data_IF_981424596214
#
_entry.id   IF_981424596214
#
_cell.length_a   1.000
_cell.length_b   1.000
_cell.length_c   1.000
_cell.angle_alpha   90.00
_cell.angle_beta   90.00
_cell.angle_gamma   90.00
#
_symmetry.space_group_name_H-M   'P 1'
#
loop_
_entity.id
_entity.type
_entity.pdbx_description
1 polymer ?
#
# COMPACT_ATOMS: atom_id res chain seq x y z
N UNK A 1 -18.83 21.66 16.38
CA UNK A 1 -18.08 20.91 17.71
C UNK A 1 -16.63 20.65 16.91
N UNK A 2 -15.63 21.72 17.38
CA UNK A 2 -14.10 21.29 17.49
C UNK A 2 -13.89 19.73 17.53
N UNK A 3 -13.57 19.03 16.44
CA UNK A 3 -13.07 17.87 16.66
C UNK A 3 -12.06 17.45 17.58
N UNK A 4 -12.18 16.84 18.69
CA UNK A 4 -11.11 16.87 19.44
C UNK A 4 -9.74 16.20 18.50
N UNK A 5 -8.54 16.55 18.81
CA UNK A 5 -7.42 15.90 18.83
C UNK A 5 -7.44 14.15 19.00
N UNK A 6 -8.05 14.45 20.11
CA UNK A 6 -8.34 12.56 20.56
C UNK A 6 -8.33 11.80 19.04
N UNK A 7 -9.94 12.37 18.53
CA UNK A 7 -10.78 11.53 17.36
C UNK A 7 -9.96 11.66 16.42
N UNK A 8 -8.52 12.19 16.30
CA UNK A 8 -7.73 12.08 15.09
C UNK A 8 -6.89 10.61 15.24
N UNK A 9 -6.23 10.33 16.44
CA UNK A 9 -5.59 8.83 17.05
C UNK A 9 -6.57 7.92 17.32
N UNK A 10 -7.81 8.28 17.81
CA UNK A 10 -8.17 7.19 18.06
C UNK A 10 -9.01 6.71 16.71
N UNK A 11 -9.13 8.41 15.46
CA UNK A 11 -9.89 7.48 14.16
C UNK A 11 -9.03 6.42 13.18
N UNK A 12 -7.40 6.93 13.49
CA UNK A 12 -6.40 6.52 12.36
C UNK A 12 -6.39 4.60 13.29
N UNK A 13 -6.67 4.23 14.33
CA UNK A 13 -6.20 3.14 15.42
C UNK A 13 -7.57 2.22 14.88
N UNK A 14 -8.84 3.02 15.07
CA UNK A 14 -10.05 2.08 14.26
C UNK A 14 -10.25 1.87 13.04
N UNK A 15 -9.66 2.52 11.77
CA UNK A 15 -9.77 2.25 10.45
C UNK A 15 -8.86 1.55 10.22
N UNK A 16 -7.28 1.16 10.85
CA UNK A 16 -6.21 0.36 10.91
C UNK A 16 -6.80 -1.30 11.67
N UNK A 17 -7.65 -0.85 12.50
CA UNK A 17 -8.38 -2.26 13.20
C UNK A 17 -9.33 -2.71 11.77
N UNK A 18 -10.20 -1.83 12.33
CA UNK A 18 -10.93 -2.73 10.95
C UNK A 18 -10.67 -2.88 9.59
N UNK A 19 -9.66 -2.48 9.06
CA UNK A 19 -9.01 -2.71 7.47
C UNK A 19 -7.86 -4.17 8.35
N UNK A 20 -7.39 -4.16 9.07
CA UNK A 20 -6.94 -5.63 9.92
C UNK A 20 -7.95 -6.95 9.51
N UNK A 21 -8.46 -6.44 10.18
CA UNK A 21 -9.89 -7.66 10.18
C UNK A 21 -10.13 -8.24 8.72
N UNK A 22 -9.79 -7.49 7.70
CA UNK A 22 -10.12 -7.77 6.24
C UNK A 22 -8.80 -8.83 5.86
N UNK A 23 -7.62 -8.79 6.32
CA UNK A 23 -6.15 -9.18 6.15
C UNK A 23 -6.17 -11.07 6.20
N UNK A 24 -6.86 -11.67 6.74
CA UNK A 24 -7.33 -13.22 6.53
C UNK A 24 -7.85 -13.65 5.28
N UNK A 25 -9.22 -12.73 5.47
CA UNK A 25 -9.69 -13.16 3.99
C UNK A 25 -9.39 -13.06 2.85
N UNK A 26 -9.08 -11.67 2.86
CA UNK A 26 -7.86 -11.48 1.46
C UNK A 26 -6.35 -12.62 1.18
N UNK A 27 -6.02 -13.14 1.94
CA UNK A 27 -4.85 -13.47 2.36
C UNK A 27 -4.98 -15.16 1.62
N UNK A 28 -6.28 -15.48 2.36
CA UNK A 28 -6.81 -16.83 2.55
C UNK A 28 -7.65 -17.16 0.72
N UNK A 29 -8.06 -15.78 0.69
CA UNK A 29 -8.65 -16.08 -0.78
C UNK A 29 -7.46 -16.19 -2.21
N UNK A 30 -6.12 -14.97 -1.59
CA UNK A 30 -4.99 -15.17 -2.78
C UNK A 30 -4.40 -17.03 -2.69
N UNK A 31 -4.35 -17.38 -1.15
CA UNK A 31 -3.55 -18.63 -1.46
C UNK A 31 -4.48 -19.50 -2.11
N UNK A 32 -5.35 -19.66 -1.94
CA UNK A 32 -6.17 -20.34 -2.83
C UNK A 32 -6.91 -20.48 -3.85
N UNK A 33 -6.51 -18.89 -5.13
CA UNK A 33 -7.28 -18.86 -6.45
C UNK A 33 -5.76 -18.56 -7.13
N UNK A 34 -4.41 -17.76 -6.42
CA UNK A 34 -3.40 -17.13 -6.95
C UNK A 34 -3.16 -16.40 -7.53
N UNK A 35 -4.67 -15.22 -7.00
CA UNK A 35 -4.88 -13.82 -7.59
C UNK A 35 -5.71 -13.32 -6.21
N UNK A 36 -5.37 -12.20 -6.07
CA UNK A 36 -6.04 -10.83 -5.01
C UNK A 36 -7.63 -11.30 -5.74
N UNK A 37 -8.63 -10.90 -4.54
CA UNK A 37 -9.71 -10.55 -4.60
C UNK A 37 -10.16 -9.15 -5.06
N UNK A 38 -10.71 -9.35 -6.11
CA UNK A 38 -11.19 -8.12 -7.12
C UNK A 38 -12.20 -7.06 -6.36
N UNK A 39 -12.70 -7.61 -5.27
CA UNK A 39 -13.74 -7.19 -4.40
C UNK A 39 -14.17 -7.85 -2.92
N UNK A 40 -14.71 -6.88 -2.34
CA UNK A 40 -14.81 -7.31 -1.12
C UNK A 40 -15.92 -8.80 -1.01
N UNK A 41 -16.92 -8.92 -2.12
CA UNK A 41 -17.77 -10.00 -2.36
C UNK A 41 -16.82 -11.22 -2.77
N UNK A 42 -15.79 -11.41 -3.71
CA UNK A 42 -14.48 -11.96 -3.60
C UNK A 42 -13.77 -12.36 -2.75
N UNK A 43 -13.83 -11.25 -1.76
CA UNK A 43 -12.98 -12.06 -0.92
C UNK A 43 -13.46 -12.40 0.52
N UNK A 44 -14.64 -12.71 0.35
CA UNK A 44 -15.58 -12.71 1.55
C UNK A 44 -15.80 -12.52 2.59
N UNK A 45 -15.83 -11.13 2.38
CA UNK A 45 -16.07 -9.94 3.77
C UNK A 45 -17.52 -9.24 3.21
N UNK A 46 -18.07 -8.63 4.12
CA UNK A 46 -18.94 -7.94 4.04
C UNK A 46 -19.36 -7.18 2.64
N UNK A 47 -20.35 -7.05 2.32
CA UNK A 47 -20.66 -6.42 0.85
C UNK A 47 -22.47 -5.99 1.49
N UNK A 48 -22.62 -4.35 1.21
CA UNK A 48 -21.86 -3.23 0.70
C UNK A 48 -20.15 -2.85 1.53
N UNK A 49 -19.50 -2.30 1.02
CA UNK A 49 -18.11 -1.87 1.69
C UNK A 49 -18.64 -0.86 3.45
N UNK A 50 -19.85 -0.47 3.12
CA UNK A 50 -20.68 0.86 4.30
C UNK A 50 -21.19 -0.07 5.14
N UNK A 51 -21.37 -1.71 5.33
CA UNK A 51 -21.43 -2.46 6.18
C UNK A 51 -20.20 -2.94 7.19
N UNK A 52 -19.30 -2.80 6.68
CA UNK A 52 -17.91 -2.82 7.16
C UNK A 52 -17.55 -0.73 8.01
N UNK A 53 -18.33 -0.71 8.90
CA UNK A 53 -18.00 0.81 9.45
C UNK A 53 -17.53 0.97 11.08
N UNK A 54 -17.17 1.59 11.50
CA UNK A 54 -17.25 1.99 13.14
C UNK A 54 -17.35 3.43 13.23
N UNK A 55 -17.26 3.66 14.48
CA UNK A 55 -17.16 5.03 15.29
C UNK A 55 -16.59 6.41 14.26
N UNK A 56 -15.77 6.32 13.58
CA UNK A 56 -14.77 7.13 13.18
C UNK A 56 -14.63 6.57 11.98
N UNK A 57 -15.21 5.34 11.35
CA UNK A 57 -14.63 5.07 9.74
C UNK A 57 -15.93 4.61 8.86
N UNK A 58 -16.13 4.93 7.75
CA UNK A 58 -17.54 5.37 6.79
C UNK A 58 -17.32 3.81 6.10
N UNK A 59 -16.58 3.50 6.23
CA UNK A 59 -16.41 1.82 4.74
C UNK A 59 -15.13 1.31 4.92
N UNK A 60 -14.96 0.09 4.75
CA UNK A 60 -13.89 -0.55 3.87
C UNK A 60 -13.85 -0.82 2.97
N UNK A 61 -13.25 -0.77 2.11
CA UNK A 61 -13.15 -1.49 0.76
C UNK A 61 -11.97 -2.42 0.28
N UNK A 62 -12.23 -3.36 -0.25
CA UNK A 62 -11.30 -4.26 -0.96
C UNK A 62 -11.00 -3.82 -2.50
N UNK A 63 -10.26 -4.04 -2.95
CA UNK A 63 -9.87 -3.37 -4.36
C UNK A 63 -9.03 -3.96 -4.78
N UNK A 64 -8.92 -5.35 -5.62
CA UNK A 64 -7.77 -5.84 -6.16
C UNK A 64 -6.74 -6.54 -4.95
N UNK A 65 -7.14 -7.16 -3.71
CA UNK A 65 -6.56 -7.28 -2.47
C UNK A 65 -5.92 -6.16 -1.64
N UNK A 66 -6.34 -4.78 -2.02
CA UNK A 66 -5.64 -3.65 -1.64
C UNK A 66 -7.23 -3.11 -0.75
N UNK A 67 -7.02 -2.97 0.36
CA UNK A 67 -7.78 -3.31 1.65
C UNK A 67 -7.83 -1.35 2.28
N UNK A 68 -8.98 -0.98 1.65
CA UNK A 68 -9.11 0.71 1.84
C UNK A 68 -9.97 1.29 3.54
N UNK A 69 -9.83 1.62 4.04
CA UNK A 69 -10.33 2.22 5.24
C UNK A 69 -10.75 3.88 4.67
N UNK A 70 -11.95 3.99 4.68
CA UNK A 70 -12.40 5.77 4.15
C UNK A 70 -12.74 6.39 6.16
N UNK A 71 -12.51 7.44 6.13
CA UNK A 71 -12.66 8.15 7.66
C UNK A 71 -14.07 8.60 7.19
N UNK A 72 -14.87 9.05 8.55
CA UNK A 72 -16.22 9.30 8.56
C UNK A 72 -16.12 10.87 8.25
N UNK A 73 -17.24 11.54 7.76
CA UNK A 73 -17.40 12.69 7.28
C UNK A 73 -17.60 13.54 8.52
N UNK A 74 -18.43 13.16 9.51
CA UNK A 74 -18.33 13.68 10.61
C UNK A 74 -18.30 12.87 12.26
N UNK A 75 -18.07 13.88 13.18
CA UNK A 75 -17.04 12.81 14.61
C UNK A 75 -15.71 12.79 14.34
N UNK A 76 -15.18 13.24 13.04
CA UNK A 76 -14.06 13.06 13.35
C UNK A 76 -13.32 14.56 12.88
N UNK A 77 -11.31 14.08 13.23
CA UNK A 77 -10.91 15.45 12.76
C UNK A 77 -10.73 16.06 11.52
N UNK A 78 -10.86 17.15 11.31
CA UNK A 78 -11.17 17.93 10.02
C UNK A 78 -9.47 17.45 9.55
N UNK A 79 -8.75 17.28 9.87
CA UNK A 79 -7.41 16.68 9.41
C UNK A 79 -7.39 15.42 8.55
N UNK A 80 -8.34 15.11 9.07
CA UNK A 80 -8.81 13.16 8.46
C UNK A 80 -10.17 13.03 8.23
N UNK A 81 -10.93 13.76 7.93
CA UNK A 81 -11.98 13.94 8.00
C UNK A 81 -12.53 13.49 6.33
N UNK A 82 -13.34 12.06 5.92
CA UNK A 82 -13.29 11.67 4.51
C UNK A 82 -11.94 11.09 3.72
N UNK A 83 -10.89 11.12 5.04
CA UNK A 83 -9.34 10.49 3.98
C UNK A 83 -9.48 9.58 4.08
N UNK A 84 -8.32 8.77 3.70
CA UNK A 84 -8.24 7.18 2.84
C UNK A 84 -6.94 6.70 3.94
N UNK A 85 -6.57 5.92 4.03
CA UNK A 85 -5.77 4.62 4.61
C UNK A 85 -6.16 3.60 3.87
N UNK A 86 -4.42 2.83 3.53
CA UNK A 86 -4.89 1.43 2.45
C UNK A 86 -3.63 0.55 3.15
N UNK A 87 -4.09 -0.58 3.35
CA UNK A 87 -3.04 -2.21 3.30
C UNK A 87 -3.38 -2.69 2.34
N UNK A 88 -2.24 -3.00 1.95
CA UNK A 88 -2.16 -3.83 0.76
C UNK A 88 -0.89 -4.88 0.99
N UNK A 89 -0.89 -5.97 0.17
CA UNK A 89 0.20 -7.39 0.51
C UNK A 89 0.68 -8.02 -0.64
N UNK A 90 2.11 -8.13 -0.23
CA UNK A 90 2.81 -8.46 -1.58
C UNK A 90 3.60 -9.82 -0.91
N UNK A 91 3.34 -10.98 -1.72
CA UNK A 91 4.11 -12.39 -2.11
C UNK A 91 5.99 -12.12 -1.77
N UNK A 92 6.05 -12.35 -0.52
CA UNK A 92 7.56 -12.88 -0.29
C UNK A 92 7.78 -14.43 0.05
N UNK A 93 8.26 -14.87 -0.77
CA UNK A 93 9.10 -16.51 -0.24
C UNK A 93 8.19 -16.96 0.03
N UNK A 94 7.00 -17.26 -0.98
CA UNK A 94 6.22 -18.40 -0.14
C UNK A 94 4.96 -17.46 1.22
N UNK A 95 5.35 -16.50 1.54
CA UNK A 95 4.19 -15.86 2.88
C UNK A 95 3.89 -14.45 2.12
N UNK A 96 2.94 -14.13 2.55
CA UNK A 96 2.18 -13.21 2.36
C UNK A 96 2.95 -11.42 3.16
N UNK A 97 3.27 -10.53 3.27
CA UNK A 97 3.51 -9.42 3.74
C UNK A 97 2.91 -8.46 3.53
N UNK A 98 2.29 -7.99 4.29
CA UNK A 98 1.35 -6.78 4.51
C UNK A 98 2.00 -5.70 5.12
N UNK A 99 1.52 -4.18 4.38
CA UNK A 99 2.04 -3.04 4.20
C UNK A 99 0.77 -1.71 4.54
N UNK A 100 0.91 -0.84 5.35
CA UNK A 100 -0.25 0.32 5.61
C UNK A 100 0.19 1.43 5.22
N UNK A 101 -0.18 2.01 4.47
CA UNK A 101 -0.26 3.72 4.77
C UNK A 101 -1.09 4.44 4.01
N UNK A 102 -0.57 5.46 2.87
CA UNK A 102 -1.62 6.59 2.02
C UNK A 102 -2.13 5.68 1.25
N UNK A 103 -3.08 6.02 0.82
CA UNK A 103 -4.32 5.11 -0.47
C UNK A 103 -3.12 4.45 -1.56
N UNK A 104 -3.13 3.66 -1.67
CA UNK A 104 -2.58 2.91 -3.00
C UNK A 104 -3.60 1.82 -3.76
N UNK A 105 -3.18 1.73 -4.88
CA UNK A 105 -4.12 1.19 -6.23
C UNK A 105 -3.26 -0.53 -6.43
N UNK A 106 -4.05 -1.03 -6.75
CA UNK A 106 -3.83 -2.37 -7.85
C UNK A 106 -4.06 -2.13 -8.92
N UNK A 107 -3.49 -2.32 -10.38
CA UNK A 107 -4.01 -2.52 -11.32
C UNK A 107 -4.65 -3.39 -11.76
N UNK A 108 -4.33 -4.85 -11.67
CA UNK A 108 -4.87 -5.63 -11.58
C UNK A 108 -4.84 -6.91 -10.75
N UNK A 109 -5.93 -7.51 -10.21
CA UNK A 109 -5.99 -8.70 -9.30
C UNK A 109 -5.18 -10.13 -9.60
N UNK A 110 -5.01 -10.17 -10.98
CA UNK A 110 -3.95 -11.36 -11.34
C UNK A 110 -2.59 -10.90 -12.02
N UNK A 111 -1.99 -9.48 -10.92
CA UNK A 111 -0.98 -9.22 -11.16
C UNK A 111 -0.03 -10.21 -10.74
N UNK A 112 1.37 -10.92 -11.41
CA UNK A 112 2.20 -11.50 -11.28
C UNK A 112 3.57 -11.24 -10.95
N UNK A 113 3.77 -10.05 -11.41
CA UNK A 113 5.01 -9.19 -11.17
C UNK A 113 4.77 -8.22 -9.97
N UNK A 114 5.85 -9.18 -9.34
CA UNK A 114 6.08 -8.25 -7.79
C UNK A 114 4.67 -7.74 -6.82
N UNK A 115 3.63 -7.49 -7.51
CA UNK A 115 2.40 -7.70 -6.61
C UNK A 115 2.21 -5.92 -6.81
N UNK A 116 2.66 -5.24 -7.36
CA UNK A 116 3.46 -3.90 -7.44
C UNK A 116 1.80 -3.14 -7.62
N UNK A 117 1.86 -1.83 -6.20
CA UNK A 117 0.94 -1.33 -6.14
C UNK A 117 1.53 0.22 -6.76
N UNK A 118 0.71 1.24 -6.54
CA UNK A 118 0.99 2.72 -7.31
C UNK A 118 0.22 3.34 -6.21
N UNK A 119 1.02 4.73 -5.89
CA UNK A 119 0.03 5.82 -5.03
C UNK A 119 -1.51 5.85 -6.07
N UNK A 120 -2.88 5.90 -5.11
CA UNK A 120 -4.02 6.28 -5.31
C UNK A 120 -4.29 7.75 -5.95
N UNK A 121 -4.60 7.94 -6.87
CA UNK A 121 -5.00 9.20 -7.68
C UNK A 121 -6.39 9.49 -6.70
N UNK A 122 -5.97 9.80 -5.44
CA UNK A 122 -7.11 10.17 -4.31
C UNK A 122 -7.83 12.02 -4.65
N UNK A 123 -7.27 12.71 -6.02
CA UNK A 123 -7.83 14.13 -6.25
C UNK A 123 -9.32 14.21 -5.78
N UNK A 124 -10.19 13.13 -5.74
CA UNK A 124 -11.76 13.55 -5.38
C UNK A 124 -11.83 12.48 -4.35
N UNK A 125 -12.06 12.79 -3.21
CA UNK A 125 -12.99 12.21 -1.87
C UNK A 125 -11.78 12.52 -0.91
N UNK A 126 -11.40 13.72 -0.25
CA UNK A 126 -11.20 13.68 0.89
C UNK A 126 -9.13 13.51 0.79
N UNK A 127 -8.88 13.00 0.08
CA UNK A 127 -7.36 13.09 -0.30
C UNK A 127 -6.65 11.67 0.72
N UNK A 128 -5.88 11.88 0.48
CA UNK A 128 -4.63 11.34 1.72
C UNK A 128 -4.75 11.64 2.99
N UNK A 129 -4.84 10.87 4.16
CA UNK A 129 -3.91 11.19 5.43
C UNK A 129 -2.57 11.88 5.20
N UNK A 130 -2.30 12.91 6.04
CA UNK A 130 -0.79 13.47 6.25
C UNK A 130 -0.08 12.54 6.78
N UNK A 131 1.09 11.97 5.95
CA UNK A 131 1.84 11.16 6.99
C UNK A 131 2.15 11.38 8.74
N UNK A 132 2.38 13.00 9.13
CA UNK A 132 2.29 13.41 10.16
C UNK A 132 1.20 12.75 10.65
N UNK A 133 -0.24 12.65 10.71
CA UNK A 133 -1.26 12.08 11.11
C UNK A 133 -1.43 10.46 11.56
N UNK A 134 -0.64 9.79 10.53
CA UNK A 134 -0.51 8.57 10.42
C UNK A 134 0.26 7.77 11.48
N UNK A 135 -0.36 6.88 12.16
CA UNK A 135 0.57 5.96 13.12
C UNK A 135 1.98 5.79 12.74
N UNK A 136 3.02 5.64 13.69
CA UNK A 136 4.53 4.75 12.99
C UNK A 136 4.52 4.02 11.89
N UNK A 137 3.99 2.93 12.32
CA UNK A 137 3.21 1.59 12.04
C UNK A 137 2.56 1.68 10.15
N UNK A 138 1.36 3.01 10.42
CA UNK A 138 0.98 2.93 9.13
C UNK A 138 1.33 3.84 7.99
N UNK A 139 3.31 4.19 7.69
CA UNK A 139 3.81 4.76 7.16
C UNK A 139 4.56 4.25 5.72
N UNK A 140 3.88 3.05 5.32
CA UNK A 140 4.91 2.28 4.41
C UNK A 140 4.40 3.57 2.81
N UNK A 141 5.91 3.39 2.46
CA UNK A 141 5.68 4.02 1.00
C UNK A 141 5.05 3.19 -0.09
N UNK A 142 4.64 3.27 -0.93
CA UNK A 142 3.85 2.14 -1.93
C UNK A 142 5.04 1.78 -3.16
N UNK A 143 5.91 3.32 -2.89
CA UNK A 143 7.14 2.72 -3.72
C UNK A 143 8.44 1.88 -2.94
N UNK A 144 8.45 1.31 -2.05
CA UNK A 144 9.52 0.23 -1.07
C UNK A 144 8.66 -1.15 -1.77
N UNK A 145 10.61 -1.50 -2.86
CA UNK A 145 10.18 -2.78 -3.41
C UNK A 145 10.34 -3.70 -1.70
N UNK A 146 9.63 -4.79 -1.90
CA UNK A 146 10.18 -6.00 -1.30
C UNK A 146 11.62 -5.87 -1.13
N UNK A 147 12.13 -5.87 0.19
CA UNK A 147 13.13 -5.59 0.86
C UNK A 147 14.91 -5.41 -0.96
N UNK A 148 14.43 -4.48 -1.69
CA UNK A 148 15.95 -4.42 -1.85
C UNK A 148 16.76 -3.55 -0.50
N UNK A 149 17.42 -4.36 -0.20
CA UNK A 149 18.28 -4.13 0.75
C UNK A 149 19.01 -2.59 0.03
N UNK A 150 19.37 -1.79 1.21
CA UNK A 150 20.41 -1.14 1.07
C UNK A 150 21.28 -1.10 0.61
N UNK A 151 21.53 -1.39 -0.16
CA UNK A 151 23.00 -1.48 -0.90
C UNK A 151 23.71 0.24 -0.79
N UNK A 152 24.28 0.26 0.81
CA UNK A 152 24.71 1.59 1.05
C UNK A 152 25.99 1.71 -0.10
N UNK A 153 25.41 3.09 -0.34
CA UNK A 153 26.06 3.61 -1.06
C UNK A 153 25.09 3.82 -2.92
N UNK A 154 24.74 5.03 -2.57
CA UNK A 154 24.27 5.56 -4.04
C UNK A 154 25.04 5.97 -4.68
N UNK A 155 25.13 5.13 -6.15
CA UNK A 155 26.20 5.28 -7.07
C UNK A 155 24.72 5.64 -8.75
N UNK A 156 23.75 6.73 -8.69
CA UNK A 156 23.72 6.79 -9.98
C UNK A 156 25.02 7.05 -11.00
N UNK A 157 25.58 5.63 -11.49
CA UNK A 157 25.91 5.40 -12.60
C UNK A 157 24.97 5.83 -14.09
N UNK A 158 25.25 7.40 -14.34
CA UNK A 158 24.77 7.56 -15.83
C UNK A 158 26.08 7.19 -16.48
N UNK A 159 26.28 5.95 -16.82
CA UNK A 159 27.12 5.36 -18.02
C UNK A 159 27.72 6.43 -19.35
N UNK A 160 28.55 6.78 -19.59
CA UNK A 160 28.82 7.62 -20.76
C UNK A 160 29.31 9.49 -20.84
N UNK A 161 30.26 9.45 -21.62
CA UNK A 161 31.17 8.61 -22.09
C UNK A 161 32.67 9.73 -21.71
N UNK A 162 33.80 8.75 -22.07
CA UNK A 162 34.85 9.04 -22.51
C UNK A 162 36.27 8.52 -22.70
N UNK A 163 36.60 8.08 -23.80
CA UNK A 163 37.81 8.19 -24.40
C UNK A 163 38.73 6.92 -23.43
N UNK A 164 39.06 5.64 -24.06
CA UNK A 164 40.33 5.27 -23.82
C UNK A 164 40.56 4.35 -25.64
N UNK A 165 41.57 3.94 -26.47
CA UNK A 165 41.80 3.68 -27.14
C UNK A 165 42.28 2.14 -27.82
N UNK A 166 41.84 1.59 -28.46
CA UNK A 166 41.70 0.02 -28.69
C UNK A 166 42.83 -0.59 -28.58
N UNK A 167 43.15 -1.63 -28.30
CA UNK A 167 44.08 -2.56 -27.66
C UNK A 167 44.80 -3.25 -28.70
N UNK A 168 46.23 -3.70 -29.34
CA UNK A 168 47.20 -4.03 -29.89
C UNK A 168 47.48 -5.40 -29.59
N UNK A 169 47.14 -6.55 -30.04
CA UNK A 169 47.34 -7.74 -29.86
C UNK A 169 49.02 -7.62 -29.86
N UNK A 170 49.51 -8.23 -29.45
CA UNK A 170 50.67 -8.16 -29.18
C UNK A 170 50.84 -10.34 -29.12
N UNK A 171 51.12 -11.17 -30.27
CA UNK A 171 51.17 -12.60 -30.57
C UNK A 171 52.64 -12.38 -29.84
N UNK A 172 52.80 -13.87 -29.15
CA UNK A 172 53.88 -14.14 -28.76
C UNK A 172 54.60 -15.47 -29.55
N UNK A 173 55.40 -15.05 -30.72
CA UNK A 173 56.74 -15.81 -30.80
C UNK A 173 56.24 -17.86 -30.75
N UNK A 174 56.35 -18.25 -31.82
CA UNK A 174 57.64 -19.11 -32.56
C UNK A 174 57.75 -18.84 -33.88
#
# INVERSE_FOLDING_TARGET
>A
MPTDPDSRLRGNDEAILLAEGQKSAVTEYYLNNGKWPEDNDKAGVASPPTDIKGKYVQSVTVTNGVVTAQMASTGVNKEIQGKKLSLWAKREDGSVKWFCGQPVQRDNAADTKDDTVTAANDAGNGGKIDTKHLPSTCRDESSLPGIARITANGRKTTLLPAWHPPHRHQRQIC
#
